data_IF_599668946514
#
_entry.id   IF_599668946514
#
_cell.length_a   1.000
_cell.length_b   1.000
_cell.length_c   1.000
_cell.angle_alpha   90.00
_cell.angle_beta   90.00
_cell.angle_gamma   90.00
#
_symmetry.space_group_name_H-M   'P 1'
#
loop_
_entity.id
_entity.type
_entity.pdbx_description
1 polymer ?
#
# COMPACT_ATOMS: atom_id res chain seq x y z
N UNK A 1 8.84 -12.80 1.92
CA UNK A 1 8.19 -12.37 0.37
C UNK A 1 6.36 -12.36 0.49
N UNK A 2 5.37 -11.36 0.12
CA UNK A 2 4.57 -11.65 0.08
C UNK A 2 3.99 -11.27 -1.34
N UNK A 3 2.86 -11.81 -1.60
CA UNK A 3 1.83 -11.53 -3.06
C UNK A 3 0.72 -10.75 -2.44
N UNK A 4 0.58 -9.67 -3.86
CA UNK A 4 -0.18 -9.13 -4.13
C UNK A 4 -1.06 -9.65 -5.40
N UNK A 5 -2.04 -9.08 -5.90
CA UNK A 5 -3.01 -9.08 -7.53
C UNK A 5 -2.37 -7.93 -8.26
N UNK A 6 -2.01 -8.28 -9.07
CA UNK A 6 -1.98 -6.79 -9.93
C UNK A 6 -2.95 -6.50 -11.16
N UNK A 7 -3.21 -5.83 -11.60
CA UNK A 7 -3.78 -5.50 -13.39
C UNK A 7 -2.58 -4.88 -14.22
N UNK A 8 -2.27 -6.57 -14.85
CA UNK A 8 -1.49 -6.54 -15.90
C UNK A 8 -1.92 -6.76 -17.14
N UNK A 9 -2.07 -5.46 -18.45
CA UNK A 9 -2.37 -6.47 -19.45
C UNK A 9 -3.80 -6.49 -19.49
N UNK A 10 -4.64 -5.54 -18.76
CA UNK A 10 -6.22 -5.39 -18.15
C UNK A 10 -6.63 -7.13 -17.91
N UNK A 11 -5.44 -7.92 -17.29
CA UNK A 11 -5.91 -8.88 -16.76
C UNK A 11 -5.09 -9.33 -15.39
N UNK A 12 -5.88 -10.08 -14.19
CA UNK A 12 -5.44 -9.86 -12.86
C UNK A 12 -4.21 -11.01 -12.95
N UNK A 13 -3.10 -10.76 -12.41
CA UNK A 13 -1.86 -11.19 -12.00
C UNK A 13 -1.25 -11.22 -10.67
N UNK A 14 -0.63 -12.13 -10.44
CA UNK A 14 -0.09 -12.33 -9.09
C UNK A 14 1.31 -11.65 -9.05
N UNK A 15 1.66 -10.96 -8.05
CA UNK A 15 3.08 -10.77 -8.01
C UNK A 15 3.75 -11.18 -6.57
N UNK A 16 4.67 -10.90 -6.81
CA UNK A 16 5.64 -11.25 -5.51
C UNK A 16 6.00 -9.40 -4.89
N UNK A 17 6.34 -9.41 -3.50
CA UNK A 17 6.84 -7.86 -3.24
C UNK A 17 7.23 -8.40 -2.15
N UNK A 18 8.67 -7.00 -1.24
CA UNK A 18 8.72 -7.27 -0.50
C UNK A 18 8.08 -6.09 0.44
N UNK A 19 7.73 -6.93 1.42
CA UNK A 19 7.09 -5.83 2.66
C UNK A 19 8.06 -5.21 3.52
N UNK A 20 7.84 -3.80 3.91
CA UNK A 20 8.53 -3.33 5.00
C UNK A 20 7.69 -3.34 6.49
N UNK A 21 7.17 -1.86 6.94
CA UNK A 21 6.38 -1.75 8.24
C UNK A 21 5.43 -2.19 8.23
N UNK A 22 4.80 -2.99 9.48
CA UNK A 22 3.16 -3.97 9.48
C UNK A 22 2.37 -3.31 10.40
N UNK A 23 1.54 -2.96 9.89
CA UNK A 23 0.33 -2.51 11.02
C UNK A 23 -0.28 -3.29 10.92
N UNK A 24 -1.74 -3.11 12.06
CA UNK A 24 -2.90 -3.81 11.75
C UNK A 24 -3.61 -3.63 10.54
N UNK A 25 -3.88 -2.13 9.90
CA UNK A 25 -4.46 -2.19 9.03
C UNK A 25 -3.94 -1.84 7.23
N UNK A 26 -2.50 -2.03 7.80
CA UNK A 26 -2.04 -1.77 5.88
C UNK A 26 -0.56 -2.76 6.43
N UNK A 27 -0.04 -3.06 5.22
CA UNK A 27 1.84 -3.15 4.92
C UNK A 27 2.32 -2.37 4.35
N UNK A 28 3.65 -1.82 4.57
CA UNK A 28 4.24 -1.04 3.68
C UNK A 28 5.20 -2.44 2.91
N UNK A 29 5.04 -1.45 1.09
CA UNK A 29 5.65 -2.38 0.27
C UNK A 29 6.63 -1.47 -0.18
N UNK A 30 8.31 -2.25 -0.71
CA UNK A 30 9.34 -1.61 -0.39
C UNK A 30 9.77 -2.16 -1.77
N UNK A 31 9.81 -3.75 -2.16
CA UNK A 31 9.90 -3.78 -3.51
C UNK A 31 8.82 -4.56 -4.71
N UNK A 32 8.89 -4.42 -5.63
CA UNK A 32 7.67 -5.43 -6.62
C UNK A 32 7.08 -4.63 -7.12
N UNK A 33 6.39 -3.21 -6.23
CA UNK A 33 5.64 -2.48 -7.18
C UNK A 33 6.30 -0.92 -6.91
N UNK A 34 5.68 -0.39 -8.34
CA UNK A 34 5.99 1.19 -9.01
C UNK A 34 4.65 1.59 -8.80
N UNK A 35 4.96 3.29 -8.81
CA UNK A 35 3.89 4.60 -8.56
C UNK A 35 2.95 4.29 -9.90
N UNK A 36 1.69 4.01 -10.15
CA UNK A 36 0.55 3.43 -11.34
C UNK A 36 0.40 2.05 -11.50
N UNK A 37 1.25 1.29 -10.56
CA UNK A 37 0.37 -0.31 -10.37
C UNK A 37 -1.19 -0.26 -9.65
N UNK A 38 -1.80 -0.89 -10.14
CA UNK A 38 -2.97 -0.93 -9.99
C UNK A 38 -3.25 -2.40 -9.05
N UNK A 39 -3.72 -2.05 -8.08
CA UNK A 39 -3.61 -3.37 -7.08
C UNK A 39 -5.09 -3.76 -6.74
N UNK A 40 -5.61 -4.95 -6.87
CA UNK A 40 -6.99 -5.95 -7.05
C UNK A 40 -7.04 -5.91 -5.35
N UNK A 41 -8.00 -5.19 -4.86
CA UNK A 41 -8.17 -5.38 -3.45
C UNK A 41 -9.31 -6.48 -3.43
N UNK A 42 -10.35 -6.97 -4.55
CA UNK A 42 -11.40 -7.64 -4.12
C UNK A 42 -10.21 -9.05 -4.82
N UNK A 43 -10.14 -9.72 -3.28
CA UNK A 43 -9.61 -11.36 -3.39
C UNK A 43 -10.31 -12.37 -4.23
N UNK A 44 -11.70 -12.40 -4.67
CA UNK A 44 -12.57 -13.19 -4.98
C UNK A 44 -12.19 -13.44 -5.96
N UNK A 45 -12.04 -12.53 -7.18
CA UNK A 45 -11.70 -12.17 -8.51
C UNK A 45 -10.50 -13.42 -9.13
N UNK A 46 -10.73 -14.51 -9.93
CA UNK A 46 -9.76 -15.27 -10.60
C UNK A 46 -8.51 -14.55 -10.69
N UNK A 47 -7.72 -15.40 -10.75
CA UNK A 47 -6.40 -14.73 -11.89
C UNK A 47 -6.80 -15.29 -13.89
N UNK A 48 -6.13 -14.51 -14.01
CA UNK A 48 -6.25 -14.45 -15.38
C UNK A 48 -7.20 -13.34 -16.10
N UNK A 49 -8.33 -12.94 -14.85
CA UNK A 49 -9.80 -12.43 -15.64
C UNK A 49 -9.10 -11.58 -16.32
N UNK A 50 -9.84 -11.01 -17.29
CA UNK A 50 -10.19 -9.92 -17.80
C UNK A 50 -11.03 -8.90 -17.27
N UNK A 51 -10.33 -7.85 -16.56
CA UNK A 51 -11.34 -6.73 -15.91
C UNK A 51 -11.01 -5.10 -16.55
N UNK A 52 -11.91 -4.18 -16.00
CA UNK A 52 -11.70 -2.90 -16.06
C UNK A 52 -11.92 -2.70 -15.11
N UNK A 53 -10.57 -1.85 -14.31
CA UNK A 53 -10.26 -1.43 -13.06
C UNK A 53 -11.60 0.09 -13.07
N UNK A 54 -11.47 0.32 -11.42
CA UNK A 54 -12.09 1.40 -11.20
C UNK A 54 -11.01 1.57 -10.08
N UNK A 55 -9.97 2.56 -10.00
CA UNK A 55 -9.46 3.04 -8.67
C UNK A 55 -10.22 3.72 -7.88
N UNK A 56 -9.95 3.30 -6.58
CA UNK A 56 -10.56 3.49 -5.20
C UNK A 56 -9.76 3.74 -4.07
N UNK A 57 -9.88 4.66 -3.29
CA UNK A 57 -9.45 5.00 -2.11
C UNK A 57 -9.17 3.96 -1.03
N UNK A 58 -8.12 3.12 -0.90
CA UNK A 58 -8.20 1.94 0.24
C UNK A 58 -8.66 2.13 1.13
N UNK A 59 -8.78 1.71 2.18
CA UNK A 59 -9.19 1.57 3.62
C UNK A 59 -7.99 1.35 4.17
N UNK A 60 -7.59 2.32 5.05
CA UNK A 60 -5.80 1.93 5.63
C UNK A 60 -6.17 2.02 7.40
N UNK A 61 -7.07 2.33 7.38
CA UNK A 61 -7.50 2.48 9.16
C UNK A 61 -6.23 1.93 9.99
N UNK A 62 -5.51 3.26 10.68
CA UNK A 62 -4.35 3.05 11.48
C UNK A 62 -3.51 3.37 10.69
N UNK A 63 -2.71 3.24 9.59
CA UNK A 63 -1.54 3.40 9.00
C UNK A 63 -1.24 4.78 9.28
N UNK A 64 -1.87 5.71 8.93
CA UNK A 64 -1.54 7.11 8.59
C UNK A 64 -0.82 7.70 9.94
N UNK A 65 -1.24 6.46 11.13
CA UNK A 65 -0.68 7.40 13.11
C UNK A 65 0.71 6.78 12.42
N UNK A 66 0.83 5.30 11.83
CA UNK A 66 2.18 5.26 11.97
C UNK A 66 3.79 5.96 10.86
N UNK A 67 3.32 6.32 9.77
CA UNK A 67 3.40 7.41 8.93
C UNK A 67 4.06 8.29 9.24
N UNK A 68 3.87 9.03 10.52
CA UNK A 68 3.74 10.29 11.42
C UNK A 68 4.79 10.17 12.12
N UNK A 69 5.26 8.73 12.89
CA UNK A 69 6.06 8.78 14.09
C UNK A 69 7.55 9.00 13.91
N UNK A 70 7.81 9.43 12.91
CA UNK A 70 9.21 9.42 12.59
C UNK A 70 9.90 10.93 13.33
N UNK A 71 8.89 12.12 13.18
CA UNK A 71 8.82 13.40 13.65
C UNK A 71 8.79 13.92 14.93
N UNK A 72 8.70 13.09 16.00
CA UNK A 72 8.25 13.74 17.48
C UNK A 72 9.23 14.65 17.98
N UNK A 73 10.91 14.44 17.87
CA UNK A 73 11.43 15.40 18.11
C UNK A 73 11.89 16.61 17.26
N UNK A 74 11.75 16.27 16.43
CA UNK A 74 11.63 17.54 15.49
C UNK A 74 10.22 18.95 15.50
N UNK A 75 9.28 18.01 15.58
CA UNK A 75 8.41 18.94 16.30
C UNK A 75 8.06 19.88 17.73
N UNK A 76 8.69 19.35 18.44
CA UNK A 76 9.16 19.84 19.68
C UNK A 76 10.20 20.98 19.84
N UNK A 77 11.44 20.52 19.00
CA UNK A 77 12.16 21.88 18.83
C UNK A 77 11.86 23.42 18.30
N UNK A 78 10.56 22.78 17.11
CA UNK A 78 9.78 23.91 16.74
C UNK A 78 8.84 24.85 17.41
N UNK A 79 8.47 24.16 18.49
CA UNK A 79 7.22 24.51 19.39
C UNK A 79 8.29 25.67 20.67
N UNK A 80 9.40 25.38 21.26
CA UNK A 80 9.96 25.68 22.24
C UNK A 80 10.95 26.69 21.66
N UNK A 81 11.51 27.35 20.26
CA UNK A 81 12.16 28.38 19.77
C UNK A 81 11.40 29.66 19.21
N UNK A 82 10.12 30.16 19.81
CA UNK A 82 9.49 31.24 19.17
C UNK A 82 9.34 32.05 20.59
#
# INVERSE_FOLDING_TARGET
IARVRVIEDGRIEERDVGLGLRTLGAAEVRLGLEEGDEVVLDMRLPLGQRVRARVVEPDLHGASAAAGAGNGAAQLTNMMGR
#
